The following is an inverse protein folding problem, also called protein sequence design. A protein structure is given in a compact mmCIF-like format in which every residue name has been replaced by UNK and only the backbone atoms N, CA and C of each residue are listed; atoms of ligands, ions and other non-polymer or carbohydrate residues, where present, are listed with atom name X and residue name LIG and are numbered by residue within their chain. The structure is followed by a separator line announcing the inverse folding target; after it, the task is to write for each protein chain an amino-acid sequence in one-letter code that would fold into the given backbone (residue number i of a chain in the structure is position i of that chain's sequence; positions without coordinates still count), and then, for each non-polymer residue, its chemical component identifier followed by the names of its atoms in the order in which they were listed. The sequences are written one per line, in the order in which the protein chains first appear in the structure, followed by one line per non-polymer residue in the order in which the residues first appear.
data_IF_840923089609
#
_entry.id   IF_840923089609
#
_cell.length_a   1.000
_cell.length_b   1.000
_cell.length_c   1.000
_cell.angle_alpha   90.00
_cell.angle_beta   90.00
_cell.angle_gamma   90.00
#
_symmetry.space_group_name_H-M   'P 1'
#
loop_
_entity.id
_entity.type
_entity.pdbx_description
1 polymer ?
#
# COMPACT_ATOMS: atom_id res chain seq x y z
N UNK A 1 -23.35 24.55 6.39
CA UNK A 1 -23.88 23.02 5.49
C UNK A 1 -23.69 22.01 6.05
N UNK A 2 -24.30 21.43 6.80
CA UNK A 2 -24.49 20.15 7.45
C UNK A 2 -24.78 19.07 6.59
N UNK A 3 -23.16 18.41 5.88
CA UNK A 3 -23.53 17.14 5.03
C UNK A 3 -24.53 15.74 6.36
N UNK A 4 -25.03 15.57 5.81
CA UNK A 4 -26.01 14.40 6.34
C UNK A 4 -25.51 13.49 5.73
N UNK A 5 -24.48 12.94 6.93
CA UNK A 5 -23.60 11.25 6.81
C UNK A 5 -25.14 10.25 6.92
N UNK A 6 -24.89 9.66 6.18
CA UNK A 6 -25.75 8.46 6.13
C UNK A 6 -24.80 7.35 6.82
N UNK A 7 -25.76 6.65 8.37
CA UNK A 7 -25.31 5.45 8.45
C UNK A 7 -24.03 4.70 8.01
N UNK A 8 -24.82 4.45 6.52
CA UNK A 8 -23.57 3.76 5.53
C UNK A 8 -22.55 4.32 5.36
N UNK A 9 -22.37 5.68 5.00
CA UNK A 9 -21.35 6.47 4.94
C UNK A 9 -20.10 5.81 6.49
N UNK A 10 -20.98 6.05 7.23
CA UNK A 10 -20.09 5.80 8.55
C UNK A 10 -19.18 4.63 8.82
N UNK A 11 -20.65 3.82 8.91
CA UNK A 11 -20.12 2.66 8.78
C UNK A 11 -19.39 1.97 7.81
N UNK A 12 -19.21 2.38 6.48
CA UNK A 12 -17.82 1.92 5.38
C UNK A 12 -16.75 2.39 5.91
N UNK A 13 -17.02 3.72 6.11
CA UNK A 13 -15.50 4.42 6.99
C UNK A 13 -14.83 3.86 7.60
N UNK A 14 -15.21 3.64 8.94
CA UNK A 14 -14.98 2.67 9.74
C UNK A 14 -14.71 1.29 10.10
N UNK A 15 -15.46 0.71 9.35
CA UNK A 15 -15.11 -0.68 8.70
C UNK A 15 -13.94 -0.59 7.90
N UNK A 16 -13.52 -0.15 6.73
CA UNK A 16 -12.17 0.42 6.09
C UNK A 16 -11.13 0.86 7.19
N UNK A 17 -11.03 1.42 8.48
CA UNK A 17 -10.68 2.18 8.85
C UNK A 17 -9.95 0.75 9.78
N UNK A 18 -10.85 -0.78 10.36
CA UNK A 18 -10.55 -1.32 11.20
C UNK A 18 -9.93 -2.66 10.15
N UNK A 19 -10.40 -2.49 8.56
CA UNK A 19 -9.97 -3.60 7.93
C UNK A 19 -8.26 -4.04 6.97
N UNK A 20 -7.92 -2.97 6.98
CA UNK A 20 -6.43 -2.71 6.01
C UNK A 20 -5.41 -3.04 7.03
N UNK A 21 -5.57 -4.28 7.49
CA UNK A 21 -4.41 -5.71 7.67
C UNK A 21 -2.83 -5.08 6.52
N UNK A 22 -1.52 -4.98 8.00
CA UNK A 22 -0.35 -4.59 7.39
C UNK A 22 -0.25 -5.26 6.97
N UNK A 23 -0.18 -6.20 6.39
CA UNK A 23 -0.03 -6.97 4.49
C UNK A 23 -0.18 -6.29 3.68
N UNK A 24 -1.50 -5.08 3.67
CA UNK A 24 -1.80 -4.57 2.48
C UNK A 24 -0.72 -3.03 2.63
N UNK A 25 -0.80 -2.69 4.00
CA UNK A 25 0.69 -1.35 3.82
C UNK A 25 2.51 -2.20 3.45
N UNK A 26 2.48 -3.30 3.71
CA UNK A 26 3.39 -4.04 3.03
C UNK A 26 3.79 -4.04 1.44
N UNK A 27 2.28 -4.32 0.52
CA UNK A 27 1.92 -4.32 -0.73
C UNK A 27 2.02 -2.98 -1.19
N UNK A 28 1.54 -1.86 -0.42
CA UNK A 28 1.47 -0.21 -1.51
C UNK A 28 2.44 0.37 -1.89
N UNK A 29 2.47 0.93 -2.85
CA UNK A 29 3.58 1.69 -3.23
C UNK A 29 3.98 2.62 -2.30
N UNK A 30 3.48 2.75 -1.15
CA UNK A 30 4.47 3.64 -0.31
C UNK A 30 5.55 2.82 0.48
N UNK A 31 5.03 1.43 0.64
CA UNK A 31 6.18 0.92 1.15
C UNK A 31 7.33 0.53 0.30
N UNK A 32 6.91 -0.08 -1.09
CA UNK A 32 7.72 -0.40 -1.80
C UNK A 32 8.56 1.10 -2.30
N UNK A 33 8.13 2.20 -2.16
CA UNK A 33 9.20 3.81 -2.15
C UNK A 33 10.14 3.76 -1.23
N UNK A 34 9.68 3.11 0.21
CA UNK A 34 10.57 2.67 1.24
C UNK A 34 12.32 1.52 1.51
N UNK A 35 11.38 0.88 0.54
CA UNK A 35 12.49 0.03 -0.11
C UNK A 35 13.19 0.31 -0.68
N UNK A 36 12.72 1.21 -2.24
CA UNK A 36 13.48 1.66 -2.61
C UNK A 36 14.69 2.48 -2.17
N UNK A 37 14.30 3.58 -1.41
CA UNK A 37 15.22 4.31 -0.91
C UNK A 37 16.52 3.64 0.22
N UNK A 38 15.64 2.59 1.08
CA UNK A 38 16.44 2.17 1.79
C UNK A 38 17.81 1.85 0.81
N UNK A 39 17.21 0.56 -0.07
CA UNK A 39 17.97 -0.03 -0.66
C UNK A 39 19.50 0.65 -1.42
N UNK A 40 19.23 1.95 -1.63
CA UNK A 40 20.25 2.72 -2.58
C UNK A 40 21.06 3.65 -1.63
N UNK A 41 20.05 4.05 -0.49
CA UNK A 41 20.72 4.54 0.48
C UNK A 41 22.10 3.61 1.71
N UNK A 42 21.63 2.26 1.32
CA UNK A 42 22.75 1.49 2.50
C UNK A 42 22.98 0.18 2.03
N UNK A 43 24.05 0.38 2.04
CA UNK A 43 25.18 -0.86 1.32
C UNK A 43 25.23 -2.10 2.38
N UNK A 44 25.16 -2.45 3.04
CA UNK A 44 24.97 -3.08 4.10
C UNK A 44 23.85 -4.05 3.69
N UNK A 45 23.84 -5.00 3.72
CA UNK A 45 22.62 -6.23 3.18
C UNK A 45 21.91 -6.13 4.65
N UNK A 46 22.45 -6.55 6.23
CA UNK A 46 22.00 -6.38 6.94
C UNK A 46 21.08 -5.01 7.90
N UNK A 47 22.04 -4.13 7.51
CA UNK A 47 21.48 -2.56 7.76
C UNK A 47 20.41 -2.41 7.29
N UNK A 48 20.10 -2.93 5.95
CA UNK A 48 19.36 -2.32 4.96
C UNK A 48 17.74 -3.25 5.39
N UNK A 49 17.91 -4.27 5.55
CA UNK A 49 16.68 -4.83 6.51
C UNK A 49 16.28 -4.31 7.11
N UNK A 50 17.14 -4.04 8.32
CA UNK A 50 16.89 -3.95 9.89
C UNK A 50 16.06 -2.21 9.55
N UNK A 51 16.62 -1.16 8.71
CA UNK A 51 16.59 -0.16 8.79
C UNK A 51 15.22 -0.14 7.95
N UNK A 52 14.83 -0.55 6.66
CA UNK A 52 13.85 -1.04 6.02
C UNK A 52 12.63 -1.42 6.77
N UNK A 53 13.02 -2.97 7.57
CA UNK A 53 11.97 -2.94 8.28
C UNK A 53 11.63 -1.88 9.48
N UNK A 54 12.58 -1.29 10.22
CA UNK A 54 12.14 0.11 11.20
C UNK A 54 10.74 0.89 10.49
N UNK A 55 11.60 1.51 9.44
CA UNK A 55 10.77 2.62 8.33
C UNK A 55 9.61 1.87 8.04
N UNK A 56 9.25 0.47 7.61
CA UNK A 56 7.74 -0.16 7.05
C UNK A 56 7.01 -0.09 8.78
N UNK A 57 7.39 -0.03 9.62
CA UNK A 57 6.56 -0.26 10.58
C UNK A 57 6.31 1.28 10.88
N UNK A 58 7.30 2.15 11.12
CA UNK A 58 6.66 3.71 11.56
C UNK A 58 6.05 4.24 10.27
N UNK A 59 5.99 3.80 8.68
CA UNK A 59 5.30 4.13 8.35
C UNK A 59 3.80 3.55 8.03
N UNK A 60 3.82 2.34 8.26
CA UNK A 60 2.52 1.43 8.77
C UNK A 60 1.59 2.86 10.01
N UNK A 61 2.67 3.20 11.01
CA UNK A 61 1.81 3.34 12.11
C UNK A 61 1.28 4.92 12.10
N UNK A 62 2.43 5.64 11.22
CA UNK A 62 1.78 6.90 10.76
C UNK A 62 1.01 7.18 9.63
N UNK A 63 1.27 6.72 8.47
CA UNK A 63 0.45 6.48 7.49
C UNK A 63 -1.26 6.08 7.55
N UNK A 64 -1.13 5.54 8.79
CA UNK A 64 -2.49 4.48 8.58
C UNK A 64 -3.24 5.92 9.88
N UNK A 65 -2.24 6.28 10.66
CA UNK A 65 -3.12 7.81 11.69
C UNK A 65 -3.89 8.59 10.87
N UNK A 66 -2.76 8.95 9.61
CA UNK A 66 -2.98 10.07 8.75
C UNK A 66 -4.08 9.96 7.52
N UNK A 67 -4.32 8.75 7.05
CA UNK A 67 -5.18 8.90 6.08
C UNK A 67 -6.56 7.74 6.80
N UNK A 68 -7.38 8.14 7.12
CA UNK A 68 -8.69 8.05 7.62
C UNK A 68 -9.33 7.01 6.41
N UNK A 69 -9.01 7.32 5.02
CA UNK A 69 -9.82 6.57 4.02
C UNK A 69 -8.64 5.45 3.38
N UNK A 70 -7.70 5.26 3.65
CA UNK A 70 -7.53 3.77 3.20
C UNK A 70 -6.85 3.83 1.34
N UNK A 71 -7.04 5.36 1.01
CA UNK A 71 -6.98 5.46 -0.25
C UNK A 71 -5.19 5.48 -1.05
N UNK A 72 -4.29 5.28 -0.13
CA UNK A 72 -3.14 5.21 -0.36
C UNK A 72 -2.81 3.73 -0.70
N UNK A 73 -3.55 2.91 0.39
CA UNK A 73 -3.25 1.66 0.55
C UNK A 73 -3.95 0.99 -0.65
N UNK A 74 -4.81 1.33 -1.74
CA UNK A 74 -5.16 0.84 -2.80
C UNK A 74 -4.20 -0.08 -3.50
N UNK A 75 -4.37 -1.38 -3.52
CA UNK A 75 -3.22 -1.84 -3.93
C UNK A 75 -2.92 -1.74 -5.43
N UNK A 76 -2.16 -0.28 -5.81
CA UNK A 76 -2.37 -0.04 -7.39
C UNK A 76 -0.77 -0.23 -8.30
N UNK A 77 -0.18 -1.11 -7.17
CA UNK A 77 0.62 -1.96 -7.47
C UNK A 77 -0.03 -3.96 -8.16
N UNK A 78 -0.71 -3.91 -7.39
CA UNK A 78 -1.81 -5.24 -8.00
C UNK A 78 -2.41 -5.05 -9.21
N UNK A 79 -3.34 -3.61 -9.19
CA UNK A 79 -3.76 -3.53 -9.99
C UNK A 79 -3.08 -3.24 -11.25
N UNK A 80 -1.52 -2.72 -11.54
CA UNK A 80 -0.67 -2.82 -12.62
C UNK A 80 -0.07 -4.22 -12.79
N UNK A 81 -0.19 -4.25 -11.74
CA UNK A 81 0.78 -5.91 -12.13
C UNK A 81 -0.40 -6.82 -12.79
N UNK A 82 -1.36 -6.79 -12.41
CA UNK A 82 -2.59 -7.52 -13.08
C UNK A 82 -2.64 -6.99 -15.01
N UNK A 83 -2.30 -5.59 -14.59
CA UNK A 83 -2.77 -5.24 -16.05
C UNK A 83 -1.40 -5.53 -16.99
N UNK A 84 -0.02 -5.59 -16.97
CA UNK A 84 0.86 -6.09 -17.14
C UNK A 84 0.70 -7.77 -17.29
N UNK A 85 0.24 -8.44 -16.54
CA UNK A 85 0.06 -9.96 -16.90
C UNK A 85 -0.59 -10.05 -17.63
N UNK A 86 -2.09 -9.36 -17.66
CA UNK A 86 -3.13 -9.52 -19.09
C UNK A 86 -2.34 -9.51 -20.29
N UNK A 87 -1.71 -8.06 -20.33
CA UNK A 87 -0.66 -7.73 -21.71
C UNK A 87 -0.04 -8.89 -21.79
N UNK A 88 0.92 -9.21 -21.09
CA UNK A 88 1.89 -10.35 -21.19
C UNK A 88 1.04 -11.98 -22.10
N UNK A 89 0.02 -11.99 -20.96
CA UNK A 89 -1.04 -13.08 -21.45
C UNK A 89 -1.92 -12.71 -22.85
N UNK A 90 -2.15 -11.91 -23.16
CA UNK A 90 -2.75 -11.53 -24.48
C UNK A 90 -1.70 -11.64 -25.82
N UNK A 91 -0.84 -11.24 -25.59
CA UNK A 91 0.49 -11.43 -26.74
C UNK A 91 1.24 -12.82 -26.74
N UNK A 92 0.71 -13.36 -25.85
CA UNK A 92 0.89 -15.21 -25.73
C UNK A 92 -0.16 -15.87 -26.56
N UNK A 93 -1.14 -15.11 -26.76
CA UNK A 93 -2.23 -16.06 -27.13
C UNK A 93 -2.38 -15.70 -29.03
N UNK A 94 -1.25 -14.83 -29.21
CA UNK A 94 -1.66 -14.25 -30.75
C UNK A 94 -0.13 -14.61 -31.55
N UNK A 95 0.32 -15.79 -30.92
CA UNK A 95 1.13 -16.72 -31.70
C UNK A 95 0.75 -17.97 -31.77
#
# INVERSE_FOLDING_TARGET
MQKEYTINEILSNEQFKIKLNYRYYLASGTNFLFFILSYFTIESFINFIAIFALLSLIGYRFLFSYTKDGNQFKPYFIRKVCMVIKKIRSRKNIK
#
